data_IF_550323624959
#
_entry.id   IF_550323624959
#
_cell.length_a   1.000
_cell.length_b   1.000
_cell.length_c   1.000
_cell.angle_alpha   90.00
_cell.angle_beta   90.00
_cell.angle_gamma   90.00
#
_symmetry.space_group_name_H-M   'P 1'
#
loop_
_entity.id
_entity.type
_entity.pdbx_description
1 polymer ?
#
# COMPACT_ATOMS: atom_id res chain seq x y z
N UNK A 1 -37.96 9.61 1.06
CA UNK A 1 -37.91 8.18 0.68
C UNK A 1 -37.95 7.73 -0.45
N UNK A 2 -37.34 6.72 -1.47
CA UNK A 2 -36.76 7.07 -2.78
C UNK A 2 -37.80 5.82 -3.87
N UNK A 3 -38.88 6.84 -4.38
CA UNK A 3 -39.91 6.33 -5.29
C UNK A 3 -39.45 4.99 -6.13
N UNK A 4 -38.69 4.85 -6.20
CA UNK A 4 -38.12 3.71 -6.88
C UNK A 4 -38.47 2.63 -6.03
N UNK A 5 -37.99 2.58 -4.59
CA UNK A 5 -38.23 1.48 -3.67
C UNK A 5 -39.82 1.28 -3.60
N UNK A 6 -40.72 2.11 -3.18
CA UNK A 6 -41.46 1.96 -3.52
C UNK A 6 -42.56 1.26 -4.79
N UNK A 7 -42.07 1.80 -5.96
CA UNK A 7 -42.31 0.85 -6.80
C UNK A 7 -42.47 -0.55 -7.07
N UNK A 8 -40.96 -0.44 -6.90
CA UNK A 8 -40.48 -1.83 -6.87
C UNK A 8 -41.40 -3.08 -5.90
N UNK A 9 -41.41 -2.29 -5.06
CA UNK A 9 -42.33 -2.76 -3.80
C UNK A 9 -43.72 -3.15 -4.56
N UNK A 10 -44.15 -2.38 -5.05
CA UNK A 10 -45.81 -2.55 -5.64
C UNK A 10 -45.57 -3.78 -6.42
N UNK A 11 -44.78 -3.87 -7.58
CA UNK A 11 -44.20 -4.77 -8.78
C UNK A 11 -43.81 -6.38 -8.51
N UNK A 12 -43.14 -6.27 -7.06
CA UNK A 12 -43.13 -7.89 -6.25
C UNK A 12 -44.58 -8.00 -5.55
N UNK A 13 -45.45 -7.62 -5.18
CA UNK A 13 -47.02 -7.73 -4.82
C UNK A 13 -47.69 -8.19 -5.74
N UNK A 14 -47.71 -7.84 -6.79
CA UNK A 14 -49.03 -7.66 -8.12
C UNK A 14 -48.42 -9.00 -8.68
N UNK A 15 -49.58 -9.76 -8.42
CA UNK A 15 -49.24 -10.89 -9.51
C UNK A 15 -49.85 -11.24 -10.85
N UNK A 16 -48.21 -11.06 -11.39
CA UNK A 16 -48.71 -10.25 -12.90
C UNK A 16 -48.15 -9.18 -13.15
N UNK A 17 -47.54 -9.51 -14.32
CA UNK A 17 -46.15 -7.71 -14.68
C UNK A 17 -47.28 -6.69 -14.92
N UNK A 18 -47.21 -5.89 -13.77
CA UNK A 18 -48.06 -4.37 -14.48
C UNK A 18 -47.58 -3.94 -15.36
N UNK A 19 -47.97 -3.70 -16.70
CA UNK A 19 -47.09 -2.67 -17.79
C UNK A 19 -47.08 -1.40 -17.16
N UNK A 20 -48.05 -0.89 -16.28
CA UNK A 20 -48.04 0.69 -15.91
C UNK A 20 -46.93 0.57 -14.64
N UNK A 21 -46.65 -0.06 -13.99
CA UNK A 21 -45.85 -0.18 -12.95
C UNK A 21 -44.21 -0.20 -13.58
N UNK A 22 -44.45 -0.96 -14.55
CA UNK A 22 -42.82 -1.28 -15.46
C UNK A 22 -42.89 -0.03 -16.17
N UNK A 23 -43.58 0.89 -16.93
CA UNK A 23 -43.35 2.31 -17.34
C UNK A 23 -43.06 3.14 -16.22
N UNK A 24 -43.45 3.20 -15.51
CA UNK A 24 -43.52 3.98 -14.17
C UNK A 24 -41.76 3.77 -13.27
N UNK A 25 -40.96 2.60 -13.59
CA UNK A 25 -39.92 2.17 -13.01
C UNK A 25 -38.99 2.94 -14.15
N UNK A 26 -39.36 2.36 -15.83
CA UNK A 26 -38.53 2.33 -16.53
C UNK A 26 -38.42 4.13 -16.56
N UNK A 27 -39.45 4.92 -16.51
CA UNK A 27 -39.52 6.76 -16.59
C UNK A 27 -38.73 7.04 -15.45
N UNK A 28 -39.10 6.30 -14.41
CA UNK A 28 -38.21 7.13 -12.79
C UNK A 28 -36.68 6.34 -13.05
N UNK A 29 -36.59 5.28 -13.46
CA UNK A 29 -34.89 4.90 -13.38
C UNK A 29 -33.96 6.02 -14.75
N UNK A 30 -35.04 6.25 -16.25
CA UNK A 30 -34.39 6.74 -16.84
C UNK A 30 -33.64 8.63 -16.34
N UNK A 31 -34.37 8.93 -15.13
CA UNK A 31 -33.87 10.02 -14.71
C UNK A 31 -33.10 9.88 -13.85
N UNK A 32 -32.24 8.90 -13.78
CA UNK A 32 -31.11 8.52 -11.99
C UNK A 32 -29.91 8.72 -13.28
N UNK A 33 -28.94 9.25 -12.48
CA UNK A 33 -27.35 9.37 -13.55
C UNK A 33 -26.62 8.96 -12.05
N UNK A 34 -25.69 8.07 -12.40
CA UNK A 34 -24.87 7.65 -11.37
C UNK A 34 -23.43 8.17 -12.31
N UNK A 35 -22.83 8.82 -10.82
CA UNK A 35 -21.23 9.06 -11.68
C UNK A 35 -20.34 8.06 -10.87
N UNK A 36 -19.34 7.81 -11.87
CA UNK A 36 -18.20 6.58 -10.85
C UNK A 36 -18.41 6.10 -9.87
N UNK A 37 -17.82 7.70 -8.76
CA UNK A 37 -17.84 7.61 -7.68
C UNK A 37 -18.87 7.36 -6.91
N UNK A 38 -19.99 6.94 -6.76
CA UNK A 38 -21.03 6.75 -6.56
C UNK A 38 -21.34 5.19 -6.79
N UNK A 39 -20.86 4.70 -7.76
CA UNK A 39 -20.58 3.62 -8.38
C UNK A 39 -19.79 2.32 -7.24
N UNK A 40 -18.57 2.89 -7.30
CA UNK A 40 -17.79 2.72 -6.68
C UNK A 40 -18.02 2.64 -4.95
N UNK A 41 -18.33 3.79 -4.52
CA UNK A 41 -19.01 4.08 -2.98
C UNK A 41 -19.86 2.64 -2.64
N UNK A 42 -20.85 2.92 -3.96
CA UNK A 42 -22.28 1.58 -3.32
C UNK A 42 -22.03 0.01 -3.77
N UNK A 43 -20.76 -0.02 -4.46
CA UNK A 43 -20.70 -1.39 -5.04
C UNK A 43 -19.29 -1.98 -4.26
N UNK A 44 -18.27 -0.96 -3.94
CA UNK A 44 -17.20 -1.58 -3.14
C UNK A 44 -16.70 -1.17 -1.86
N UNK A 45 -16.82 0.37 -1.96
CA UNK A 45 -16.57 1.21 -0.58
C UNK A 45 -17.37 1.05 0.53
N UNK A 46 -18.85 0.68 0.54
CA UNK A 46 -19.81 0.79 1.39
C UNK A 46 -20.90 0.00 1.07
N UNK A 47 -21.03 -1.12 0.50
CA UNK A 47 -21.35 -2.22 -0.12
C UNK A 47 -22.51 -2.66 1.01
N UNK A 48 -24.31 -2.29 0.62
CA UNK A 48 -25.60 -2.23 1.14
C UNK A 48 -26.23 -3.15 -0.07
N UNK A 49 -27.43 -3.65 0.54
CA UNK A 49 -28.50 -4.13 0.07
C UNK A 49 -29.39 -3.16 -0.74
N UNK A 50 -29.37 -2.27 0.55
CA UNK A 50 -30.15 -1.20 0.09
C UNK A 50 -30.06 0.40 -0.68
N UNK A 51 -28.50 0.02 -0.90
CA UNK A 51 -28.51 0.14 -2.07
C UNK A 51 -29.22 0.20 -3.45
N UNK A 52 -29.67 2.28 -4.36
CA UNK A 52 -30.20 2.06 -5.64
C UNK A 52 -29.50 0.93 -6.46
N UNK A 53 -28.21 1.32 -6.55
CA UNK A 53 -27.36 0.32 -7.53
C UNK A 53 -27.24 -1.22 -7.46
N UNK A 54 -27.21 -1.76 -6.02
CA UNK A 54 -27.95 -3.18 -5.66
C UNK A 54 -28.96 -3.72 -6.22
N UNK A 55 -30.31 -2.55 -5.89
CA UNK A 55 -31.57 -2.82 -6.78
C UNK A 55 -31.40 -3.23 -7.93
N UNK A 56 -31.06 -1.89 -8.71
CA UNK A 56 -30.82 -1.88 -10.27
C UNK A 56 -30.26 -3.31 -10.67
N UNK A 57 -29.23 -3.82 -10.26
CA UNK A 57 -28.74 -4.89 -10.57
C UNK A 57 -29.14 -5.78 -10.61
N UNK A 58 -29.70 -6.50 -9.35
CA UNK A 58 -30.43 -7.78 -9.03
C UNK A 58 -32.01 -7.68 -9.03
N UNK A 59 -32.81 -6.65 -9.47
CA UNK A 59 -34.38 -6.74 -9.27
C UNK A 59 -34.82 -7.28 -10.97
N UNK A 60 -35.82 -7.97 -10.64
CA UNK A 60 -35.98 -8.20 -12.10
C UNK A 60 -36.94 -7.11 -12.74
N UNK A 61 -37.26 -6.22 -12.59
CA UNK A 61 -38.14 -4.96 -12.93
C UNK A 61 -36.78 -4.08 -14.14
N UNK A 62 -35.73 -4.48 -13.49
CA UNK A 62 -34.36 -3.79 -14.47
C UNK A 62 -33.59 -4.60 -15.19
N UNK A 63 -34.04 -5.99 -15.62
CA UNK A 63 -33.50 -6.85 -16.47
C UNK A 63 -33.00 -6.30 -17.43
N UNK A 64 -33.65 -5.64 -18.15
CA UNK A 64 -33.66 -5.06 -19.77
C UNK A 64 -33.43 -3.68 -19.73
N UNK A 65 -33.40 -3.12 -18.67
CA UNK A 65 -33.27 -1.65 -18.77
C UNK A 65 -31.83 -0.92 -19.31
N UNK A 66 -31.55 0.00 -19.69
CA UNK A 66 -30.39 0.80 -19.77
C UNK A 66 -29.66 0.61 -18.68
N UNK A 67 -30.11 1.37 -17.89
CA UNK A 67 -29.09 1.79 -16.44
C UNK A 67 -29.12 0.73 -15.92
N UNK A 68 -29.16 -0.53 -15.88
CA UNK A 68 -28.81 -1.70 -15.61
C UNK A 68 -27.05 -2.05 -16.34
N UNK A 69 -27.61 -1.47 -17.68
CA UNK A 69 -26.29 -2.18 -18.48
C UNK A 69 -25.13 -0.40 -18.41
N UNK A 70 -25.68 0.52 -18.18
CA UNK A 70 -24.42 1.45 -17.97
C UNK A 70 -24.09 1.47 -16.70
N UNK A 71 -24.65 0.96 -15.56
CA UNK A 71 -24.07 0.23 -14.61
C UNK A 71 -23.10 -0.80 -14.67
N UNK A 72 -23.17 -1.72 -15.55
CA UNK A 72 -22.20 -2.91 -15.84
C UNK A 72 -21.36 -2.25 -16.53
N UNK A 73 -21.34 -1.55 -17.24
CA UNK A 73 -19.89 -1.01 -18.45
C UNK A 73 -18.93 -0.38 -17.44
N UNK A 74 -19.64 0.70 -16.23
CA UNK A 74 -19.12 1.23 -15.59
C UNK A 74 -17.87 0.36 -14.50
N UNK A 75 -19.16 -0.57 -14.23
CA UNK A 75 -18.13 -1.31 -13.48
C UNK A 75 -16.87 -2.43 -13.97
N UNK A 76 -17.08 -2.67 -15.34
CA UNK A 76 -16.15 -3.05 -15.95
C UNK A 76 -14.87 -2.18 -16.14
N UNK A 77 -15.09 -0.86 -16.22
CA UNK A 77 -14.31 0.47 -16.61
C UNK A 77 -13.43 0.29 -15.84
N UNK A 78 -14.30 0.11 -14.12
CA UNK A 78 -13.17 0.21 -12.80
C UNK A 78 -12.43 -1.04 -12.84
N UNK A 79 -13.11 -2.52 -12.88
CA UNK A 79 -12.21 -3.34 -12.89
C UNK A 79 -10.78 -3.01 -13.58
N UNK A 80 -10.96 -2.88 -14.95
CA UNK A 80 -9.54 -2.48 -15.97
C UNK A 80 -9.06 -1.68 -15.35
N UNK A 81 -9.38 -0.42 -14.97
CA UNK A 81 -8.57 0.56 -14.11
C UNK A 81 -7.72 -0.30 -12.42
N UNK A 82 -8.68 -1.01 -12.18
CA UNK A 82 -7.62 -1.42 -10.67
C UNK A 82 -6.54 -2.95 -11.21
N UNK A 83 -7.03 -3.20 -12.39
CA UNK A 83 -6.06 -4.34 -12.71
C UNK A 83 -5.06 -3.28 -13.43
N UNK A 84 -4.78 -2.38 -14.35
CA UNK A 84 -3.93 -1.64 -14.75
C UNK A 84 -3.03 -0.44 -14.00
N UNK A 85 -4.01 0.25 -12.90
CA UNK A 85 -3.49 1.15 -11.80
C UNK A 85 -3.53 0.84 -10.33
N UNK A 86 -4.59 0.15 -10.18
CA UNK A 86 -4.64 -0.20 -8.74
C UNK A 86 -5.57 0.07 -7.76
N UNK A 87 -5.38 0.16 -6.56
CA UNK A 87 -6.56 0.19 -5.81
C UNK A 87 -5.54 1.70 -4.74
N UNK A 88 -6.44 2.42 -4.21
CA UNK A 88 -6.09 3.43 -3.41
C UNK A 88 -5.74 2.99 -1.88
N UNK A 89 -4.49 3.28 -1.11
CA UNK A 89 -4.35 2.32 0.42
C UNK A 89 -5.82 2.22 1.03
N UNK A 90 -6.98 3.77 0.92
CA UNK A 90 -7.77 3.23 1.81
C UNK A 90 -8.88 2.66 1.30
N UNK A 91 -8.94 2.22 0.10
CA UNK A 91 -9.77 0.93 -0.38
C UNK A 91 -9.57 -0.48 0.09
N UNK A 92 -8.21 -0.71 -0.18
CA UNK A 92 -7.43 -1.74 0.55
C UNK A 92 -7.54 -1.81 2.38
N UNK A 93 -7.16 -0.99 2.58
CA UNK A 93 -7.74 -0.74 3.83
C UNK A 93 -9.10 -1.10 4.56
N UNK A 94 -10.05 -0.54 3.84
CA UNK A 94 -11.67 -0.94 3.73
C UNK A 94 -12.12 -2.35 3.41
N UNK A 95 -11.56 -2.51 2.48
CA UNK A 95 -11.93 -4.34 2.45
C UNK A 95 -11.11 -4.88 3.43
N UNK A 96 -10.59 -4.56 4.29
CA UNK A 96 -10.16 -5.63 5.80
C UNK A 96 -10.98 -5.42 6.96
N UNK A 97 -11.65 -4.12 6.59
CA UNK A 97 -12.67 -3.55 7.75
C UNK A 97 -13.77 -4.49 7.48
N UNK A 98 -14.43 -5.40 6.00
CA UNK A 98 -15.52 -5.33 6.20
C UNK A 98 -15.94 -6.19 7.07
N UNK A 99 -17.43 -6.64 7.13
CA UNK A 99 -18.44 -7.35 7.99
C UNK A 99 -18.19 -8.61 6.53
N UNK A 100 -18.97 -9.81 7.30
CA UNK A 100 -18.97 -10.51 6.23
C UNK A 100 -20.16 -10.67 5.57
N UNK A 101 -20.93 -9.80 5.99
CA UNK A 101 -22.38 -9.53 4.91
C UNK A 101 -22.04 -8.41 3.69
N UNK A 102 -20.78 -7.44 3.78
CA UNK A 102 -20.79 -6.40 2.88
C UNK A 102 -19.77 -7.07 1.96
N UNK A 103 -18.74 -8.11 2.73
CA UNK A 103 -18.09 -9.48 1.55
C UNK A 103 -19.05 -9.79 0.33
N UNK A 104 -19.77 -10.42 1.16
CA UNK A 104 -20.87 -11.43 -0.06
C UNK A 104 -21.39 -10.37 -0.65
N UNK A 105 -22.11 -9.25 -0.35
CA UNK A 105 -22.31 -7.99 -1.28
C UNK A 105 -21.58 -7.99 -2.62
N UNK A 106 -20.48 -7.27 -1.82
CA UNK A 106 -19.52 -7.26 -2.89
C UNK A 106 -19.12 -8.57 -3.83
N UNK A 107 -18.96 -9.74 -3.40
CA UNK A 107 -18.60 -10.88 -4.87
C UNK A 107 -19.86 -11.14 -5.34
N UNK A 108 -21.07 -11.16 -4.45
CA UNK A 108 -22.03 -11.52 -5.71
C UNK A 108 -22.32 -10.15 -6.40
N UNK A 109 -22.06 -8.96 -6.76
CA UNK A 109 -21.63 -7.94 -7.53
C UNK A 109 -20.57 -8.17 -8.61
N UNK A 110 -19.60 -8.57 -7.79
CA UNK A 110 -19.19 -8.71 -8.96
C UNK A 110 -18.86 -10.35 -9.78
N UNK A 111 -19.39 -11.61 -9.35
CA UNK A 111 -20.08 -13.02 -9.88
C UNK A 111 -20.87 -12.41 -11.08
N UNK A 112 -21.49 -11.74 -10.60
CA UNK A 112 -22.45 -11.67 -11.79
C UNK A 112 -22.50 -10.54 -12.90
N UNK A 113 -21.30 -9.03 -12.43
CA UNK A 113 -20.77 -8.62 -13.71
C UNK A 113 -19.72 -9.65 -14.09
N UNK A 114 -18.61 -10.80 -13.83
CA UNK A 114 -18.43 -11.66 -14.50
C UNK A 114 -19.00 -12.78 -15.05
N UNK A 115 -20.21 -13.27 -14.63
CA UNK A 115 -21.39 -13.85 -15.55
C UNK A 115 -21.58 -13.27 -16.58
N UNK A 116 -21.67 -11.50 -16.72
CA UNK A 116 -21.88 -11.14 -17.76
C UNK A 116 -20.73 -10.77 -18.83
N UNK A 117 -19.61 -10.63 -18.53
CA UNK A 117 -18.49 -10.67 -19.41
C UNK A 117 -17.89 -11.74 -19.51
N UNK A 118 -18.33 -13.31 -19.01
CA UNK A 118 -18.05 -14.34 -19.53
C UNK A 118 -16.36 -13.99 -19.01
N UNK A 119 -16.14 -13.74 -17.99
CA UNK A 119 -14.64 -13.67 -17.09
C UNK A 119 -14.68 -13.61 -15.56
N UNK A 120 -14.03 -14.50 -14.81
CA UNK A 120 -13.74 -14.99 -13.92
C UNK A 120 -12.94 -13.16 -12.95
N UNK A 121 -13.94 -13.04 -12.56
CA UNK A 121 -13.20 -11.38 -11.30
C UNK A 121 -12.38 -12.06 -10.30
N UNK A 122 -10.95 -12.24 -9.66
CA UNK A 122 -10.74 -12.53 -8.31
C UNK A 122 -9.91 -11.65 -7.69
N UNK A 123 -11.23 -10.69 -7.07
CA UNK A 123 -11.57 -9.64 -6.13
C UNK A 123 -9.82 -9.77 -4.59
N UNK A 124 -10.51 -10.80 -4.48
CA UNK A 124 -9.43 -10.89 -3.43
C UNK A 124 -7.67 -11.22 -3.70
N UNK A 125 -7.77 -11.44 -4.49
CA UNK A 125 -6.47 -11.86 -5.36
C UNK A 125 -5.53 -10.63 -5.96
N UNK A 126 -6.53 -10.01 -6.23
CA UNK A 126 -5.97 -8.72 -6.87
C UNK A 126 -5.81 -7.56 -5.58
N UNK A 127 -6.82 -7.43 -4.21
CA UNK A 127 -6.57 -6.60 -3.31
C UNK A 127 -5.58 -7.16 -2.33
N UNK A 128 -5.14 -8.41 -2.35
CA UNK A 128 -3.85 -9.03 -1.65
C UNK A 128 -2.45 -8.59 -2.40
N UNK A 129 -2.45 -8.92 -3.44
CA UNK A 129 -1.00 -8.61 -4.30
C UNK A 129 -1.08 -7.15 -4.25
N UNK A 130 -1.89 -6.64 -4.48
CA UNK A 130 -1.58 -4.62 -3.89
C UNK A 130 -1.42 -4.12 -2.22
N UNK A 131 -2.09 -5.04 -1.63
CA UNK A 131 -1.89 -4.95 0.10
C UNK A 131 -0.60 -5.66 0.07
N UNK A 132 0.32 -6.53 -0.32
CA UNK A 132 1.54 -7.02 -0.50
C UNK A 132 2.38 -5.36 -1.01
N UNK A 133 2.30 -4.81 -2.12
CA UNK A 133 2.86 -3.65 -2.59
C UNK A 133 2.80 -2.82 -1.62
N UNK A 134 1.55 -2.38 -0.74
CA UNK A 134 1.63 -1.42 0.33
C UNK A 134 2.11 -1.74 1.40
N UNK A 135 2.02 -2.76 1.88
CA UNK A 135 2.78 -3.47 3.22
C UNK A 135 4.42 -3.02 3.03
N UNK A 136 4.47 -3.48 1.79
CA UNK A 136 6.16 -3.46 1.29
C UNK A 136 7.05 -2.41 1.30
N UNK A 137 6.12 -0.76 0.79
CA UNK A 137 7.00 -0.04 1.04
C UNK A 137 6.65 0.63 2.36
N UNK A 138 5.51 0.46 3.34
CA UNK A 138 5.44 1.01 4.84
C UNK A 138 7.03 -0.04 5.13
N UNK A 139 6.79 -1.08 5.13
CA UNK A 139 8.37 -1.53 5.63
C UNK A 139 9.78 -0.85 5.26
N UNK A 140 9.73 -0.85 3.80
CA UNK A 140 10.75 -0.08 3.59
C UNK A 140 10.67 1.18 4.68
N UNK A 141 9.67 1.95 4.83
CA UNK A 141 9.61 3.32 5.56
C UNK A 141 10.13 3.27 6.62
N UNK A 142 9.64 2.21 7.07
CA UNK A 142 9.88 1.79 8.70
C UNK A 142 11.27 1.63 9.19
N UNK A 143 11.73 0.46 8.39
CA UNK A 143 13.12 0.18 8.69
C UNK A 143 14.75 0.90 7.98
N UNK A 144 13.93 2.17 7.02
CA UNK A 144 15.19 3.27 7.18
C UNK A 144 14.88 4.33 8.05
N UNK A 145 13.88 4.57 8.50
CA UNK A 145 13.55 5.60 9.49
C UNK A 145 14.28 4.67 10.62
N UNK A 146 13.89 3.77 10.99
CA UNK A 146 15.22 3.29 12.12
C UNK A 146 16.63 3.08 11.83
N UNK A 147 16.91 2.83 11.04
CA UNK A 147 18.35 2.99 10.88
C UNK A 147 18.77 4.04 10.71
N UNK A 148 18.32 5.51 10.11
CA UNK A 148 18.44 6.72 10.73
C UNK A 148 18.61 7.44 11.82
N UNK A 149 17.80 6.80 12.60
CA UNK A 149 17.19 7.43 13.61
C UNK A 149 18.07 6.57 14.75
N UNK A 150 18.98 5.22 14.54
CA UNK A 150 20.18 4.55 15.28
C UNK A 150 21.72 5.08 14.73
N UNK A 151 21.65 4.92 13.59
CA UNK A 151 22.87 5.12 13.24
C UNK A 151 23.63 6.81 12.76
N UNK A 152 22.45 7.28 12.15
CA UNK A 152 22.84 8.36 11.49
C UNK A 152 22.57 9.75 12.49
N UNK A 153 22.35 9.86 13.86
CA UNK A 153 22.05 11.02 14.32
C UNK A 153 22.70 12.15 13.68
N UNK A 154 24.01 12.43 13.46
CA UNK A 154 24.97 13.23 13.23
C UNK A 154 24.88 13.65 11.68
N UNK A 155 24.32 12.62 10.88
CA UNK A 155 24.43 12.61 8.95
C UNK A 155 23.37 14.12 8.88
N UNK A 156 24.33 14.75 8.02
CA UNK A 156 24.10 15.96 7.76
C UNK A 156 23.07 16.37 6.50
N UNK A 157 22.69 14.84 6.01
CA UNK A 157 21.95 14.65 5.28
C UNK A 157 20.40 13.73 5.67
N UNK A 158 20.43 13.57 6.73
CA UNK A 158 19.15 12.73 7.76
C UNK A 158 17.93 13.29 7.12
N UNK A 159 18.13 14.72 7.64
CA UNK A 159 16.91 15.17 7.52
C UNK A 159 16.20 15.15 6.11
N UNK A 160 16.65 15.46 4.77
CA UNK A 160 16.20 15.23 3.34
C UNK A 160 16.17 13.73 3.03
N UNK A 161 16.66 12.30 3.79
CA UNK A 161 15.67 11.06 3.69
C UNK A 161 14.25 10.87 4.70
N UNK A 162 14.43 11.61 5.74
CA UNK A 162 13.04 11.88 6.32
C UNK A 162 12.06 12.52 5.78
N UNK A 163 12.18 13.80 4.74
CA UNK A 163 10.89 14.27 3.97
C UNK A 163 10.69 12.93 2.90
N UNK A 164 11.59 12.64 2.41
CA UNK A 164 10.99 11.57 0.93
C UNK A 164 10.50 10.77 1.70
N UNK A 165 11.16 10.29 2.64
CA UNK A 165 10.27 9.19 3.36
C UNK A 165 8.50 9.63 3.81
N UNK A 166 9.02 10.72 4.53
CA UNK A 166 7.21 11.60 4.90
C UNK A 166 6.68 11.81 3.59
N UNK A 167 6.70 12.18 2.79
CA UNK A 167 6.45 12.61 1.40
C UNK A 167 5.77 11.35 0.54
N UNK A 168 6.44 9.96 0.60
CA UNK A 168 6.01 8.81 0.15
C UNK A 168 4.57 8.53 1.52
N UNK A 169 4.65 8.72 2.82
CA UNK A 169 3.64 8.25 3.42
C UNK A 169 2.30 8.66 3.47
N UNK A 170 2.46 10.21 2.84
CA UNK A 170 1.42 11.12 2.26
C UNK A 170 1.18 10.87 1.14
N UNK A 171 1.61 10.35 0.09
CA UNK A 171 1.36 9.37 -1.24
C UNK A 171 0.55 8.02 -0.42
N UNK A 172 0.98 7.89 0.13
CA UNK A 172 0.64 6.54 0.26
C UNK A 172 -1.12 6.22 1.25
N UNK A 173 -1.66 7.62 1.41
CA UNK A 173 -2.83 7.87 2.14
C UNK A 173 -3.33 8.30 0.92
N UNK A 174 -3.00 9.02 0.31
CA UNK A 174 -3.79 10.00 -1.02
C UNK A 174 -4.12 9.12 -2.26
N UNK A 175 -3.25 8.63 -2.78
CA UNK A 175 -2.81 8.12 -4.02
C UNK A 175 -3.03 6.66 -4.27
N UNK A 176 -2.93 6.47 -5.63
CA UNK A 176 -2.73 4.64 -5.58
C UNK A 176 -1.84 3.87 -5.23
N UNK A 177 -1.74 2.96 -4.85
CA UNK A 177 -0.41 2.63 -4.21
C UNK A 177 0.33 1.97 -5.45
N UNK A 178 0.25 1.64 -6.38
CA UNK A 178 0.54 1.62 -7.42
C UNK A 178 1.82 2.38 -8.36
N UNK A 179 0.94 3.60 -8.37
CA UNK A 179 1.93 4.69 -8.98
C UNK A 179 2.66 5.43 -7.96
N UNK A 180 2.98 4.91 -6.78
CA UNK A 180 4.25 5.14 -5.73
C UNK A 180 5.25 4.57 -6.16
N UNK A 181 6.06 5.43 -5.99
CA UNK A 181 7.67 4.99 -6.41
C UNK A 181 8.07 5.35 -5.27
N UNK A 182 9.46 4.19 -4.28
CA UNK A 182 10.22 4.09 -3.51
C UNK A 182 11.58 5.33 -4.38
N UNK A 183 11.46 6.48 -3.59
CA UNK A 183 12.78 7.53 -4.43
C UNK A 183 14.00 6.65 -4.66
N UNK A 184 14.54 7.09 -5.69
CA UNK A 184 15.98 6.41 -6.39
C UNK A 184 16.76 6.22 -5.07
N UNK A 185 17.07 7.51 -4.16
CA UNK A 185 18.07 7.88 -2.87
C UNK A 185 17.60 7.02 -2.05
N UNK A 186 16.13 6.42 -1.73
CA UNK A 186 15.91 5.78 -0.73
C UNK A 186 16.42 4.02 -1.28
N UNK A 187 16.39 3.68 -2.41
CA UNK A 187 16.47 2.51 -2.97
C UNK A 187 18.18 1.88 -2.93
N UNK A 188 19.32 2.92 -2.78
CA UNK A 188 20.16 2.94 -3.13
C UNK A 188 20.69 2.40 -1.40
N UNK A 189 19.83 2.51 -0.63
CA UNK A 189 20.22 2.34 0.93
C UNK A 189 19.51 0.66 1.22
N UNK A 190 18.62 0.45 0.70
CA UNK A 190 17.79 -1.10 0.95
C UNK A 190 18.83 -1.75 1.33
N UNK A 191 19.86 -2.22 0.54
CA UNK A 191 20.78 -3.52 0.91
C UNK A 191 21.11 -2.68 2.24
N UNK A 192 22.13 -2.26 2.37
CA UNK A 192 22.69 -1.51 3.63
C UNK A 192 21.70 -1.79 5.20
N UNK A 193 20.57 -0.94 4.94
CA UNK A 193 19.27 -1.06 5.75
C UNK A 193 19.28 -2.39 6.01
N UNK A 194 18.88 -3.48 5.29
CA UNK A 194 18.89 -5.12 5.62
C UNK A 194 19.71 -5.18 6.44
N UNK A 195 21.41 -4.75 5.71
CA UNK A 195 22.75 -5.72 6.43
C UNK A 195 22.22 -4.86 7.59
N UNK A 196 22.01 -3.59 8.21
CA UNK A 196 22.28 -2.95 9.58
C UNK A 196 20.99 -3.51 10.82
N UNK A 197 19.94 -3.90 9.95
CA UNK A 197 18.58 -4.39 10.85
C UNK A 197 18.88 -5.30 11.48
N UNK A 198 19.93 -6.18 10.80
CA UNK A 198 19.98 -7.38 11.45
C UNK A 198 21.31 -7.37 12.33
N UNK A 199 21.56 -5.93 12.81
CA UNK A 199 23.17 -5.99 13.88
C UNK A 199 22.39 -4.72 14.94
N UNK A 200 21.08 -4.41 14.92
CA UNK A 200 21.05 -3.67 15.76
C UNK A 200 20.87 -4.80 17.40
N UNK A 201 20.63 -5.97 16.82
CA UNK A 201 20.48 -6.78 18.47
C UNK A 201 21.35 -6.79 19.11
N UNK A 202 22.77 -6.16 18.52
CA UNK A 202 24.62 -6.66 18.98
C UNK A 202 24.75 -5.03 19.50
N UNK A 203 25.05 -4.98 21.17
CA UNK A 203 25.66 -3.74 21.51
C UNK A 203 26.79 -2.97 20.88
N UNK A 204 27.29 -3.97 19.88
CA UNK A 204 28.40 -3.19 19.31
C UNK A 204 28.70 -1.49 18.62
N UNK A 205 27.20 -1.49 18.10
CA UNK A 205 26.89 0.28 17.63
C UNK A 205 27.30 1.13 18.83
N UNK A 206 26.86 0.97 20.00
CA UNK A 206 26.82 1.74 21.31
C UNK A 206 28.26 1.30 21.84
N UNK A 207 28.71 0.85 21.90
CA UNK A 207 30.10 -0.10 22.17
C UNK A 207 31.18 0.56 21.24
N UNK A 208 30.78 1.00 20.23
CA UNK A 208 31.72 1.72 19.32
C UNK A 208 31.79 3.20 19.63
N UNK A 209 30.48 3.77 19.61
CA UNK A 209 30.34 5.07 19.71
C UNK A 209 31.14 5.79 20.81
N UNK A 210 30.38 5.08 22.10
CA UNK A 210 31.45 5.65 23.22
C UNK A 210 32.90 5.12 23.31
N UNK A 211 33.37 4.05 22.40
CA UNK A 211 34.88 4.18 22.40
C UNK A 211 35.32 5.17 21.32
N UNK A 212 34.95 5.94 20.32
CA UNK A 212 35.02 6.59 19.45
C UNK A 212 35.23 8.42 19.79
N UNK A 213 33.70 8.70 21.03
CA UNK A 213 33.75 9.69 21.68
C UNK A 213 34.89 9.95 22.71
N UNK A 214 35.63 8.82 23.69
CA UNK A 214 36.30 8.57 23.92
C UNK A 214 37.68 8.46 23.64
N UNK A 215 38.17 8.87 22.51
CA UNK A 215 39.45 9.27 21.62
C UNK A 215 39.60 9.90 20.86
N UNK A 216 38.14 10.83 21.07
CA UNK A 216 37.60 12.13 20.62
C UNK A 216 38.36 13.56 21.45
N UNK A 217 37.87 12.78 22.98
CA UNK A 217 37.80 13.74 24.15
C UNK A 217 39.53 13.40 24.52
N UNK A 218 39.84 12.32 24.04
CA UNK A 218 41.26 12.25 25.04
C UNK A 218 42.64 12.25 24.19
N UNK A 219 42.51 12.74 22.53
CA UNK A 219 43.11 13.47 21.77
C UNK A 219 43.16 15.06 21.98
N UNK A 220 43.81 15.69 22.82
CA UNK A 220 44.78 16.86 22.37
C UNK A 220 46.01 16.51 21.65
N UNK A 221 45.97 17.48 20.44
CA UNK A 221 47.07 17.05 18.75
C UNK A 221 48.65 16.39 19.55
N UNK A 222 48.96 15.10 19.81
CA UNK A 222 50.52 14.85 19.14
C UNK A 222 50.21 14.38 17.90
N UNK A 223 50.69 14.84 16.97
CA UNK A 223 51.33 14.49 15.58
C UNK A 223 52.20 12.99 15.94
N UNK A 224 51.38 12.11 15.59
CA UNK A 224 52.35 10.93 15.01
C UNK A 224 51.62 10.40 13.76
N UNK A 225 52.49 10.42 12.35
CA UNK A 225 52.32 10.17 11.12
C UNK A 225 52.00 8.29 11.19
N UNK A 226 50.93 8.37 10.67
CA UNK A 226 50.22 6.75 10.47
C UNK A 226 50.74 6.52 8.98
N UNK A 227 51.61 5.70 8.37
CA UNK A 227 52.17 5.07 7.14
C UNK A 227 51.12 4.39 6.16
N UNK A 228 50.57 4.65 4.79
CA UNK A 228 49.44 3.59 4.90
C UNK A 228 50.31 2.00 4.00
N UNK A 229 50.90 1.70 4.77
CA UNK A 229 51.37 0.36 4.38
C UNK A 229 50.94 -0.93 5.27
N UNK A 230 50.13 -0.66 6.17
CA UNK A 230 49.80 -1.42 7.58
C UNK A 230 48.12 -2.11 6.97
N UNK A 231 47.95 -2.27 5.41
CA UNK A 231 46.99 -2.86 4.89
C UNK A 231 47.22 -4.65 4.77
N UNK A 232 47.25 -4.82 5.56
CA UNK A 232 47.91 -6.61 5.71
C UNK A 232 46.19 -7.24 4.92
N UNK A 233 46.78 -8.19 4.24
CA UNK A 233 46.13 -9.16 3.56
C UNK A 233 44.61 -9.67 3.93
N UNK A 234 43.86 -10.03 2.95
CA UNK A 234 42.23 -10.56 3.25
C UNK A 234 42.00 -12.27 3.19
N UNK A 235 42.90 -13.10 3.86
CA UNK A 235 42.81 -14.47 3.86
C UNK A 235 42.88 -15.10 5.07
N UNK A 236 43.22 -14.71 6.21
CA UNK A 236 43.55 -15.31 7.01
C UNK A 236 42.12 -15.16 8.39
N UNK A 237 40.95 -14.49 8.16
CA UNK A 237 39.74 -14.02 8.94
C UNK A 237 38.59 -15.57 9.17
N UNK A 238 39.13 -16.42 9.37
CA UNK A 238 37.99 -18.28 10.01
C UNK A 238 38.55 -18.46 10.82
N UNK A 239 38.58 -18.09 12.14
CA UNK A 239 38.05 -18.11 13.67
C UNK A 239 37.32 -17.42 14.96
N UNK A 240 37.00 -18.11 15.57
CA UNK A 240 35.49 -17.59 16.01
C UNK A 240 35.63 -16.65 17.10
N UNK A 241 34.89 -15.78 17.03
CA UNK A 241 34.27 -14.77 17.78
C UNK A 241 34.95 -13.46 17.89
N UNK A 242 35.95 -13.64 17.66
CA UNK A 242 36.40 -12.05 17.13
C UNK A 242 36.33 -11.74 15.67
N UNK A 243 35.62 -12.85 14.67
CA UNK A 243 35.42 -12.21 13.18
C UNK A 243 34.22 -11.34 13.16
N UNK A 244 33.26 -11.50 14.26
CA UNK A 244 32.15 -10.61 14.29
C UNK A 244 32.24 -9.23 15.06
N UNK A 245 33.88 -9.32 15.90
CA UNK A 245 34.19 -8.01 15.89
C UNK A 245 34.62 -7.43 14.69
N UNK A 246 35.67 -8.10 14.44
CA UNK A 246 36.22 -7.39 13.27
C UNK A 246 35.56 -7.10 12.13
N UNK A 247 34.35 -8.05 11.65
CA UNK A 247 33.86 -7.81 10.35
C UNK A 247 32.69 -6.23 10.80
N UNK A 248 31.91 -6.31 12.27
CA UNK A 248 31.53 -5.26 12.44
C UNK A 248 32.18 -3.75 12.49
N UNK A 249 33.56 -3.97 12.82
CA UNK A 249 34.29 -2.89 12.84
C UNK A 249 34.80 -2.20 11.30
N UNK A 250 35.07 -3.07 10.54
CA UNK A 250 35.16 -2.81 8.75
C UNK A 250 33.94 -2.39 8.16
N UNK A 251 32.81 -2.48 8.27
CA UNK A 251 31.82 -2.59 7.78
C UNK A 251 31.35 -0.78 8.76
N UNK A 252 31.67 -0.88 9.89
CA UNK A 252 31.78 0.47 10.58
C UNK A 252 31.80 1.64 9.91
N UNK A 253 33.51 1.20 9.76
CA UNK A 253 34.71 1.95 8.77
C UNK A 253 34.04 2.23 7.61
N UNK A 254 33.27 1.54 7.02
CA UNK A 254 32.96 1.57 5.41
C UNK A 254 31.53 2.31 5.68
N UNK A 255 30.72 2.27 6.60
CA UNK A 255 29.67 3.34 7.21
C UNK A 255 29.83 4.87 7.21
N UNK A 256 31.11 4.84 8.35
CA UNK A 256 31.72 6.00 8.09
C UNK A 256 32.60 7.06 6.90
N UNK A 257 32.62 6.37 6.00
CA UNK A 257 33.50 6.33 4.57
C UNK A 257 32.20 6.77 3.53
N UNK A 258 31.08 5.94 3.83
CA UNK A 258 29.88 6.16 2.82
C UNK A 258 28.99 7.54 3.57
N UNK A 259 29.22 7.76 5.03
CA UNK A 259 27.70 8.64 5.91
C UNK A 259 28.44 9.88 6.53
N UNK A 260 30.04 9.68 6.69
CA UNK A 260 31.08 11.10 7.43
C UNK A 260 31.77 11.16 6.73
N UNK A 261 32.33 11.30 5.57
CA UNK A 261 33.41 12.04 4.59
C UNK A 261 32.46 12.08 3.82
N UNK A 262 31.68 13.56 3.76
CA UNK A 262 32.04 14.18 2.28
C UNK A 262 31.69 15.60 3.00
#
# INVERSE_FOLDING_TARGET
ENPLYHLINIDKQIQGKSKLINDLIQLTANKIQFNVDEILRDTFERPTRTTCIYAILFEDCFKSSRLRQIIIDQLLALWNTWEEKGFRASQILGWKKFSNEERQIVYRIWNYIGETAKKQYQIDALIDRQRREMDEKIQIKERITKCLDTYCQNAFDKQLYLELLSEMETKLQSDIVRSITIPNQIKLFLPLVDRLTSLEKLNAWETFLAQTQKRSQNNSPTTTDIHPSDIIDGESLLSDNSMYIVVVYKFIDFIKYLFCLK
#
